data_IF_160328629878
#
_entry.id   IF_160328629878
#
_cell.length_a   1.000
_cell.length_b   1.000
_cell.length_c   1.000
_cell.angle_alpha   90.00
_cell.angle_beta   90.00
_cell.angle_gamma   90.00
#
_symmetry.space_group_name_H-M   'P 1'
#
loop_
_entity.id
_entity.type
_entity.pdbx_description
1 polymer ?
#
# COMPACT_ATOMS: atom_id res chain seq x y z
N UNK A 1 23.34 23.20 15.27
CA UNK A 1 23.57 21.98 15.76
C UNK A 1 24.84 21.61 17.47
N UNK A 2 24.57 21.64 18.44
CA UNK A 2 25.79 21.44 19.19
C UNK A 2 25.47 20.32 20.09
N UNK A 3 26.82 19.68 20.01
CA UNK A 3 26.95 18.48 21.25
C UNK A 3 27.12 18.85 22.41
N UNK A 4 26.60 18.58 23.22
CA UNK A 4 27.04 18.53 24.85
C UNK A 4 28.37 18.86 25.41
N UNK A 5 28.31 19.92 26.06
CA UNK A 5 29.78 19.79 26.69
C UNK A 5 30.49 18.82 27.49
N UNK A 6 30.08 17.73 27.79
CA UNK A 6 30.02 16.63 28.24
C UNK A 6 30.10 15.25 27.65
N UNK A 7 29.97 15.13 26.52
CA UNK A 7 29.74 13.89 25.72
C UNK A 7 30.98 13.66 25.06
N UNK A 8 31.66 12.66 25.30
CA UNK A 8 32.21 11.71 24.21
C UNK A 8 32.11 11.54 23.15
N UNK A 9 32.93 12.53 22.01
CA UNK A 9 32.21 12.69 20.66
C UNK A 9 32.34 11.16 20.04
N UNK A 10 33.73 10.49 20.70
CA UNK A 10 33.93 8.89 20.02
C UNK A 10 33.06 8.27 20.32
N UNK A 11 32.16 7.94 21.77
CA UNK A 11 31.44 7.35 21.75
C UNK A 11 30.04 7.58 21.29
N UNK A 12 29.47 8.60 21.27
CA UNK A 12 28.48 9.31 19.85
C UNK A 12 28.39 8.92 18.74
N UNK A 13 29.78 8.58 18.05
CA UNK A 13 30.03 8.45 17.04
C UNK A 13 29.84 6.96 16.61
N UNK A 14 30.34 6.43 17.27
CA UNK A 14 29.93 4.83 17.64
C UNK A 14 28.71 4.62 17.48
N UNK A 15 28.06 4.96 18.27
CA UNK A 15 26.64 5.38 18.86
C UNK A 15 25.86 5.23 17.80
N UNK A 16 25.68 6.22 16.85
CA UNK A 16 25.61 6.55 15.85
C UNK A 16 25.70 5.27 14.74
N UNK A 17 26.85 5.24 14.56
CA UNK A 17 27.57 4.63 13.24
C UNK A 17 26.57 2.91 13.76
N UNK A 18 26.54 2.62 15.08
CA UNK A 18 25.49 0.85 15.31
C UNK A 18 24.28 1.45 15.21
N UNK A 19 23.75 1.88 15.04
CA UNK A 19 22.07 2.26 14.99
C UNK A 19 22.06 2.52 14.17
N UNK A 20 22.40 3.68 13.45
CA UNK A 20 22.30 3.96 11.76
C UNK A 20 22.47 3.19 10.60
N UNK A 21 23.25 2.09 10.93
CA UNK A 21 23.57 0.92 9.88
C UNK A 21 22.42 0.11 9.12
N UNK A 22 21.39 0.08 10.34
CA UNK A 22 20.17 -0.44 9.64
C UNK A 22 19.39 0.13 9.20
N UNK A 23 19.43 1.15 9.12
CA UNK A 23 18.56 2.58 8.42
C UNK A 23 18.57 2.61 7.13
N UNK A 24 17.79 3.02 5.92
CA UNK A 24 17.97 3.39 4.64
C UNK A 24 18.37 4.55 4.37
N UNK A 25 19.24 4.62 3.66
CA UNK A 25 20.17 5.74 3.00
C UNK A 25 19.43 6.73 2.74
N UNK A 26 17.84 6.76 2.29
CA UNK A 26 17.29 7.63 1.97
C UNK A 26 16.57 8.04 3.09
N UNK A 27 16.48 7.42 4.54
CA UNK A 27 15.76 7.95 5.47
C UNK A 27 16.69 8.92 6.42
N UNK A 28 17.87 8.29 6.44
CA UNK A 28 19.02 8.96 6.58
C UNK A 28 19.21 10.47 6.45
N UNK A 29 19.41 10.90 4.70
CA UNK A 29 19.04 11.90 3.54
C UNK A 29 17.62 12.64 4.29
N UNK A 30 16.79 12.31 4.16
CA UNK A 30 15.72 12.65 4.55
C UNK A 30 15.58 13.35 6.04
N UNK A 31 16.07 12.82 6.63
CA UNK A 31 16.02 12.98 8.23
C UNK A 31 17.22 14.24 8.38
N UNK A 32 18.45 14.01 8.19
CA UNK A 32 19.07 15.11 7.90
C UNK A 32 18.39 16.61 7.24
N UNK A 33 18.00 16.37 6.46
CA UNK A 33 16.87 17.44 5.41
C UNK A 33 16.36 17.95 6.57
N UNK A 34 15.33 17.07 7.05
CA UNK A 34 14.22 17.87 8.07
C UNK A 34 14.41 18.46 9.13
N UNK A 35 15.44 17.96 9.68
CA UNK A 35 16.50 18.53 10.77
C UNK A 35 17.02 20.02 10.65
N UNK A 36 17.62 19.83 9.54
CA UNK A 36 18.22 21.32 9.31
C UNK A 36 17.10 22.34 8.30
N UNK A 37 16.45 21.84 8.17
CA UNK A 37 15.04 22.77 7.79
C UNK A 37 14.05 23.11 9.00
N UNK A 38 14.17 22.22 10.29
CA UNK A 38 13.16 22.46 11.15
C UNK A 38 11.94 22.20 11.14
N UNK A 39 11.78 21.01 9.91
CA UNK A 39 10.95 20.34 9.92
C UNK A 39 10.31 19.21 10.83
N UNK A 40 11.23 18.50 11.40
CA UNK A 40 11.74 17.30 12.17
C UNK A 40 10.55 17.72 13.46
N UNK A 41 9.56 16.92 13.29
CA UNK A 41 8.80 17.03 14.74
C UNK A 41 9.46 16.08 15.79
N UNK A 42 9.56 16.91 16.96
CA UNK A 42 10.22 15.97 18.53
C UNK A 42 11.69 15.83 18.19
N UNK A 43 12.24 16.68 17.21
CA UNK A 43 13.88 16.58 17.43
C UNK A 43 14.11 18.49 17.81
N UNK A 44 14.98 18.21 18.67
CA UNK A 44 15.44 19.51 19.24
C UNK A 44 16.14 21.00 17.70
N UNK A 45 15.65 21.74 17.84
CA UNK A 45 16.08 22.99 17.13
C UNK A 45 17.96 23.21 16.98
N UNK A 46 18.14 23.42 18.09
CA UNK A 46 19.11 24.06 18.80
C UNK A 46 20.47 22.67 19.07
N UNK A 47 19.95 21.83 19.81
CA UNK A 47 20.70 20.69 20.20
C UNK A 47 21.00 19.55 18.93
N UNK A 48 21.81 18.53 19.02
CA UNK A 48 21.76 17.20 18.15
C UNK A 48 21.01 16.36 19.01
N UNK A 49 20.28 16.31 17.82
CA UNK A 49 19.39 14.92 18.52
C UNK A 49 20.13 14.17 19.15
N UNK A 50 19.28 13.19 19.89
CA UNK A 50 20.02 12.22 20.72
C UNK A 50 20.01 10.90 19.60
N UNK A 51 20.94 9.96 19.73
CA UNK A 51 20.98 9.00 18.42
C UNK A 51 19.65 7.78 18.82
N UNK A 52 18.60 7.85 19.84
CA UNK A 52 17.26 7.32 19.70
C UNK A 52 16.77 8.28 19.29
N UNK A 53 16.26 9.57 19.27
CA UNK A 53 15.61 10.49 18.64
C UNK A 53 15.61 10.01 17.36
N UNK A 54 16.97 10.28 16.37
CA UNK A 54 17.26 10.11 15.10
C UNK A 54 16.83 9.16 14.37
N UNK A 55 16.95 8.00 15.31
CA UNK A 55 16.24 6.41 15.10
C UNK A 55 15.50 6.37 14.41
N UNK A 56 14.31 6.80 15.96
CA UNK A 56 12.89 6.87 15.82
C UNK A 56 12.47 7.81 14.92
N UNK A 57 12.93 8.87 14.29
CA UNK A 57 12.33 9.68 13.49
C UNK A 57 13.01 9.51 11.90
N UNK A 58 13.81 8.21 11.79
CA UNK A 58 14.59 7.68 10.43
C UNK A 58 13.18 6.71 9.90
N UNK A 59 12.60 5.73 10.99
CA UNK A 59 12.13 4.94 11.15
C UNK A 59 10.62 5.65 10.95
N UNK A 60 9.98 6.45 11.28
CA UNK A 60 9.01 7.13 11.07
C UNK A 60 8.85 7.68 9.68
N UNK A 61 9.76 7.87 9.17
CA UNK A 61 10.26 8.33 7.42
C UNK A 61 10.26 6.97 6.99
N UNK A 62 10.44 6.16 6.81
CA UNK A 62 10.42 4.83 6.26
C UNK A 62 9.09 3.89 6.45
N UNK A 63 8.20 3.97 7.66
CA UNK A 63 7.27 3.48 8.07
C UNK A 63 5.93 4.51 7.14
N UNK A 64 5.86 6.03 7.06
CA UNK A 64 5.63 6.25 6.00
C UNK A 64 5.69 6.54 4.41
N UNK A 65 6.68 6.10 3.95
CA UNK A 65 6.81 5.46 2.58
C UNK A 65 6.32 4.24 2.43
N UNK A 66 6.60 3.42 3.52
CA UNK A 66 5.87 2.11 3.13
C UNK A 66 4.50 1.73 3.09
N UNK A 67 3.87 2.77 4.07
CA UNK A 67 2.48 3.31 4.05
C UNK A 67 1.76 3.92 2.85
N UNK A 68 2.83 4.64 2.25
CA UNK A 68 1.85 5.51 0.91
C UNK A 68 2.15 4.41 0.16
N UNK A 69 3.42 3.73 -0.45
CA UNK A 69 3.61 2.44 -1.24
C UNK A 69 2.65 1.53 -1.29
N UNK A 70 2.12 0.81 0.26
CA UNK A 70 0.79 0.02 0.43
C UNK A 70 -0.59 0.94 0.25
N UNK A 71 -0.72 1.80 0.01
CA UNK A 71 -2.02 2.83 -0.58
C UNK A 71 -2.14 2.61 -1.66
N UNK A 72 -1.26 3.02 -2.41
CA UNK A 72 -1.17 2.96 -4.13
C UNK A 72 -0.73 1.62 -4.37
N UNK A 73 -0.30 0.65 -3.67
CA UNK A 73 -0.65 -0.80 -3.85
C UNK A 73 -1.91 -1.59 -4.34
N UNK A 74 -3.04 -0.88 -3.02
CA UNK A 74 -4.21 -1.31 -3.22
C UNK A 74 -4.99 -0.61 -3.66
N UNK A 75 -4.73 0.80 -4.02
CA UNK A 75 -5.36 1.62 -5.39
C UNK A 75 -5.47 0.76 -6.32
N UNK A 76 -4.19 0.40 -6.76
CA UNK A 76 -4.15 -0.44 -8.57
C UNK A 76 -5.14 -1.72 -8.19
N UNK A 77 -4.50 -2.73 -6.67
CA UNK A 77 -5.39 -3.61 -7.19
C UNK A 77 -6.55 -3.56 -7.34
N UNK A 78 -7.14 -2.52 -6.65
CA UNK A 78 -8.97 -2.11 -6.59
C UNK A 78 -9.66 -1.62 -7.88
N UNK A 79 -8.54 -0.92 -8.88
CA UNK A 79 -8.78 -0.33 -9.97
C UNK A 79 -8.56 -1.95 -10.52
N UNK A 80 -7.98 -2.85 -10.99
CA UNK A 80 -7.97 -4.28 -11.41
C UNK A 80 -9.16 -5.15 -11.14
N UNK A 81 -9.70 -5.31 -9.85
CA UNK A 81 -10.83 -6.06 -9.46
C UNK A 81 -11.63 -5.32 -10.10
N UNK A 82 -12.24 -3.84 -9.98
CA UNK A 82 -13.45 -3.35 -10.32
C UNK A 82 -13.16 -3.21 -12.14
N UNK A 83 -12.56 -3.25 -12.54
CA UNK A 83 -12.48 -3.73 -14.51
C UNK A 83 -12.81 -5.22 -14.45
N UNK A 84 -12.52 -5.64 -13.52
CA UNK A 84 -12.41 -7.59 -13.70
C UNK A 84 -13.87 -7.51 -13.81
N UNK A 85 -14.82 -6.92 -12.79
CA UNK A 85 -16.11 -7.13 -12.23
C UNK A 85 -17.10 -6.26 -13.36
N UNK A 86 -16.62 -5.35 -13.64
CA UNK A 86 -17.18 -4.66 -15.43
C UNK A 86 -16.92 -5.31 -16.39
N UNK A 87 -16.17 -5.86 -16.26
CA UNK A 87 -16.33 -7.15 -17.85
C UNK A 87 -17.12 -7.89 -17.69
N UNK A 88 -16.90 -9.12 -16.66
CA UNK A 88 -17.60 -9.64 -16.32
C UNK A 88 -18.92 -9.28 -16.11
N UNK A 89 -19.50 -8.31 -15.83
CA UNK A 89 -21.00 -7.84 -15.37
C UNK A 89 -21.45 -7.61 -17.17
N UNK A 90 -20.68 -6.59 -17.78
CA UNK A 90 -20.90 -6.48 -19.52
C UNK A 90 -21.16 -8.02 -20.52
N UNK A 91 -20.50 -8.84 -20.31
CA UNK A 91 -20.13 -10.46 -20.43
C UNK A 91 -21.53 -10.91 -20.22
N UNK A 92 -22.00 -10.53 -18.72
CA UNK A 92 -23.53 -11.53 -18.15
C UNK A 92 -24.10 -10.33 -18.75
N UNK A 93 -24.46 -9.05 -18.96
CA UNK A 93 -25.05 -8.42 -19.89
C UNK A 93 -25.56 -8.49 -21.13
N UNK A 94 -24.67 -9.28 -21.65
CA UNK A 94 -24.98 -9.22 -23.22
C UNK A 94 -25.76 -9.92 -23.45
N UNK A 95 -26.89 -9.36 -24.61
CA UNK A 95 -27.69 -9.56 -25.00
C UNK A 95 -27.43 -11.09 -26.02
N UNK A 96 -28.00 -12.39 -25.71
CA UNK A 96 -27.97 -13.60 -26.76
C UNK A 96 -28.26 -13.20 -28.00
N UNK A 97 -27.17 -13.78 -28.72
CA UNK A 97 -27.44 -13.70 -30.28
C UNK A 97 -28.62 -14.82 -30.52
N UNK A 98 -29.21 -14.81 -31.73
CA UNK A 98 -30.42 -14.76 -32.43
C UNK A 98 -30.27 -16.76 -32.49
N UNK A 99 -28.97 -17.28 -32.81
CA UNK A 99 -29.34 -18.32 -32.68
C UNK A 99 -28.79 -18.96 -31.00
N UNK A 100 -28.51 -18.66 -30.18
CA UNK A 100 -28.32 -18.77 -28.42
C UNK A 100 -29.92 -18.85 -28.27
N UNK A 101 -30.75 -17.50 -28.86
CA UNK A 101 -31.96 -17.75 -27.96
C UNK A 101 -32.64 -18.69 -28.94
N UNK A 102 -32.78 -19.29 -29.91
CA UNK A 102 -33.58 -20.20 -30.44
C UNK A 102 -33.01 -21.62 -30.18
N UNK A 103 -31.60 -21.93 -29.50
CA UNK A 103 -30.99 -23.02 -28.75
C UNK A 103 -32.01 -23.10 -27.28
N UNK A 104 -32.04 -21.79 -26.27
CA UNK A 104 -32.69 -22.05 -25.47
C UNK A 104 -34.35 -22.11 -25.67
N UNK A 105 -35.05 -21.72 -26.58
CA UNK A 105 -36.28 -21.95 -27.06
C UNK A 105 -36.68 -23.35 -26.54
N UNK A 106 -35.65 -24.18 -27.92
CA UNK A 106 -35.85 -25.13 -28.33
C UNK A 106 -35.63 -26.27 -26.66
N UNK A 107 -34.80 -25.89 -25.88
CA UNK A 107 -34.38 -27.05 -24.72
C UNK A 107 -35.47 -25.97 -24.11
N UNK A 108 -36.08 -25.04 -23.46
CA UNK A 108 -37.63 -24.39 -22.83
C UNK A 108 -38.94 -25.44 -23.14
N UNK A 109 -39.06 -25.57 -24.41
CA UNK A 109 -39.81 -26.47 -25.53
C UNK A 109 -39.83 -28.12 -24.82
N UNK A 110 -38.58 -28.46 -25.24
CA UNK A 110 -38.35 -30.12 -24.45
C UNK A 110 -38.42 -29.71 -23.33
N UNK A 111 -38.29 -29.00 -21.79
CA UNK A 111 -38.70 -29.34 -20.78
C UNK A 111 -40.35 -28.54 -20.41
N UNK A 112 -40.98 -28.39 -21.04
CA UNK A 112 -41.97 -27.67 -20.89
C UNK A 112 -43.20 -29.35 -20.92
N UNK A 113 -42.29 -30.19 -22.55
CA UNK A 113 -42.97 -31.39 -23.08
C UNK A 113 -42.98 -32.32 -21.77
N UNK A 114 -41.62 -32.57 -21.37
CA UNK A 114 -41.13 -33.25 -20.59
C UNK A 114 -42.43 -33.49 -19.05
N UNK A 115 -42.35 -32.23 -18.72
CA UNK A 115 -42.87 -32.04 -17.38
C UNK A 115 -44.55 -32.10 -17.39
N UNK A 116 -45.04 -32.09 -18.92
CA UNK A 116 -46.61 -32.25 -19.01
C UNK A 116 -46.75 -34.04 -19.30
N UNK A 117 -45.61 -34.46 -19.20
CA UNK A 117 -46.12 -35.94 -19.17
C UNK A 117 -45.48 -36.91 -18.10
N UNK A 118 -45.22 -36.14 -16.74
CA UNK A 118 -45.27 -36.52 -15.66
C UNK A 118 -46.07 -36.43 -14.57
N UNK A 119 -46.90 -35.66 -14.79
CA UNK A 119 -47.94 -34.97 -14.00
C UNK A 119 -49.35 -35.40 -14.76
N UNK A 120 -49.57 -36.30 -15.70
CA UNK A 120 -50.47 -36.86 -16.44
C UNK A 120 -51.03 -38.67 -15.66
#
# INVERSE_FOLDING_TARGET
MRVPANTDAKAVVLSYGMMLDRISSYALKKGVEDIVTGQAIGISKTFMPTCGELLTYCQTVENTLLSKAESVRRAIENTREKRLKEKAMRENSRPLTLVEKQKLEGILNGLGGTVKNIAG
#
